data_IF_203840621378
#
_entry.id   IF_203840621378
#
_cell.length_a   1.000
_cell.length_b   1.000
_cell.length_c   1.000
_cell.angle_alpha   90.00
_cell.angle_beta   90.00
_cell.angle_gamma   90.00
#
_symmetry.space_group_name_H-M   'P 1'
#
loop_
_entity.id
_entity.type
_entity.pdbx_description
1 polymer ?
#
# COMPACT_ATOMS: atom_id res chain seq x y z
N UNK A 1 -7.29 3.33 -15.27
CA UNK A 1 -7.48 2.93 -14.09
C UNK A 1 -5.95 3.69 -13.17
N UNK A 2 -5.91 4.89 -12.48
CA UNK A 2 -4.90 5.47 -11.79
C UNK A 2 -4.66 5.37 -10.14
N UNK A 3 -3.68 4.81 -9.59
CA UNK A 3 -3.40 5.34 -8.54
C UNK A 3 -3.37 6.69 -8.27
N UNK A 4 -3.79 7.17 -7.47
CA UNK A 4 -3.98 9.10 -6.96
C UNK A 4 -3.69 8.77 -5.32
N UNK A 5 -3.86 7.85 -4.95
CA UNK A 5 -2.65 7.64 -3.46
C UNK A 5 -2.04 6.25 -3.44
N UNK A 6 -0.50 6.50 -2.54
CA UNK A 6 -0.17 5.44 -2.49
C UNK A 6 1.47 5.85 -1.73
N UNK A 7 1.27 5.39 -0.42
CA UNK A 7 2.17 5.66 0.55
C UNK A 7 2.07 5.30 1.81
N UNK A 8 3.59 5.35 2.92
CA UNK A 8 3.66 4.40 4.00
C UNK A 8 3.07 5.02 5.06
N UNK A 9 2.58 4.45 5.80
CA UNK A 9 2.12 4.68 6.99
C UNK A 9 2.78 3.69 7.82
N UNK A 10 2.50 4.47 9.15
CA UNK A 10 2.78 3.26 10.65
C UNK A 10 1.06 2.34 11.29
N UNK A 11 -0.20 2.95 11.08
CA UNK A 11 -1.49 2.41 10.77
C UNK A 11 -2.51 3.09 9.38
N UNK A 12 -3.08 2.54 9.33
CA UNK A 12 -4.21 2.74 8.59
C UNK A 12 -5.67 2.25 8.66
N UNK A 13 -6.81 3.19 9.01
CA UNK A 13 -7.93 2.05 9.16
C UNK A 13 -8.65 2.74 8.09
N UNK A 14 -10.26 1.66 8.39
CA UNK A 14 -11.73 2.42 7.60
C UNK A 14 -12.86 2.86 8.85
N UNK A 15 -12.87 3.64 8.95
CA UNK A 15 -13.92 3.46 10.13
C UNK A 15 -15.60 3.55 9.40
N UNK A 16 -16.27 3.20 10.66
CA UNK A 16 -17.58 2.81 10.51
C UNK A 16 -18.31 3.86 9.25
N UNK A 17 -17.97 5.08 8.73
CA UNK A 17 -18.84 5.75 7.78
C UNK A 17 -17.87 5.72 5.77
N UNK A 18 -16.98 4.46 6.37
CA UNK A 18 -16.19 4.36 5.03
C UNK A 18 -14.97 5.62 5.03
N UNK A 19 -14.76 6.22 5.82
CA UNK A 19 -13.76 7.17 5.98
C UNK A 19 -12.19 6.69 6.39
N UNK A 20 -11.19 6.62 5.02
CA UNK A 20 -9.69 6.46 5.33
C UNK A 20 -8.87 7.47 6.72
N UNK A 21 -8.73 6.49 7.56
CA UNK A 21 -7.82 7.58 8.38
C UNK A 21 -6.17 6.55 8.56
N UNK A 22 -5.35 7.54 8.38
CA UNK A 22 -4.16 7.33 8.10
C UNK A 22 -3.34 7.98 9.30
N UNK A 23 -2.75 7.06 9.90
CA UNK A 23 -1.55 7.69 10.89
C UNK A 23 -0.03 7.79 10.88
N UNK A 24 0.70 8.66 10.62
CA UNK A 24 2.06 8.53 10.84
C UNK A 24 2.66 8.26 9.42
N UNK A 25 1.95 9.21 8.35
CA UNK A 25 2.89 8.67 6.80
C UNK A 25 4.16 9.13 7.58
N UNK A 26 4.91 8.18 6.54
CA UNK A 26 6.59 8.53 6.34
C UNK A 26 7.46 8.35 5.28
N UNK A 27 8.56 8.79 4.61
CA UNK A 27 9.12 8.05 3.65
C UNK A 27 10.44 7.28 4.27
N UNK A 28 11.05 7.59 5.42
CA UNK A 28 12.17 7.44 5.81
C UNK A 28 12.16 6.74 7.64
N UNK A 29 12.38 5.78 7.59
CA UNK A 29 12.83 5.07 8.67
C UNK A 29 13.94 5.60 9.59
N UNK A 30 14.17 5.43 10.76
CA UNK A 30 15.66 6.27 11.23
C UNK A 30 15.60 4.92 12.58
N UNK A 31 17.18 4.88 12.62
CA UNK A 31 17.15 3.86 13.65
C UNK A 31 18.57 3.88 14.61
N UNK A 32 19.26 3.55 15.42
CA UNK A 32 20.25 4.37 16.13
C UNK A 32 21.32 3.23 15.96
N UNK A 33 21.16 1.79 15.34
CA UNK A 33 22.12 1.13 14.82
C UNK A 33 21.46 0.13 13.75
N UNK A 34 22.42 -0.38 12.83
CA UNK A 34 21.59 -1.36 11.69
C UNK A 34 22.64 -2.54 12.10
N UNK A 35 21.77 -3.66 11.45
CA UNK A 35 20.65 -3.95 11.29
C UNK A 35 19.04 -3.73 12.05
N UNK A 36 18.91 -3.08 11.54
CA UNK A 36 17.04 -2.81 12.49
C UNK A 36 15.93 -3.20 12.16
N UNK A 37 15.25 -3.30 13.22
CA UNK A 37 13.81 -3.79 12.84
C UNK A 37 12.60 -2.91 12.77
N UNK A 38 11.71 -2.39 11.82
CA UNK A 38 10.67 -1.67 11.90
C UNK A 38 9.59 -2.21 12.02
N UNK A 39 8.90 -1.73 13.40
CA UNK A 39 8.03 -2.32 14.16
C UNK A 39 6.03 -2.84 13.53
N UNK A 40 6.00 -1.66 12.87
CA UNK A 40 5.03 -1.46 11.97
C UNK A 40 4.97 -0.93 10.47
N UNK A 41 4.23 -0.96 9.78
CA UNK A 41 4.47 -0.65 8.22
C UNK A 41 2.58 -1.12 7.80
N UNK A 42 2.27 -0.06 7.17
CA UNK A 42 0.80 -0.13 6.32
C UNK A 42 1.10 0.35 4.90
N UNK A 43 0.87 -0.30 4.29
CA UNK A 43 0.70 0.40 2.84
C UNK A 43 -1.07 0.63 2.34
N UNK A 44 -0.97 1.47 1.88
CA UNK A 44 -1.99 2.26 1.82
C UNK A 44 -1.90 2.71 0.48
N UNK A 45 -3.09 2.16 -0.73
CA UNK A 45 -3.43 2.30 -2.18
C UNK A 45 -4.46 2.49 -2.39
N UNK A 46 -4.85 3.58 -3.12
CA UNK A 46 -6.27 4.34 -3.72
C UNK A 46 -6.46 4.26 -5.15
N UNK A 47 -6.92 3.45 -5.56
CA UNK A 47 -7.59 3.14 -6.98
C UNK A 47 -8.47 4.19 -7.62
N UNK A 48 -8.29 4.60 -8.35
CA UNK A 48 -9.25 5.90 -9.48
C UNK A 48 -9.67 4.61 -10.27
N UNK A 49 -10.42 4.86 -11.26
CA UNK A 49 -11.07 4.02 -12.38
C UNK A 49 -12.69 4.56 -12.66
N UNK A 50 -13.14 4.55 -14.16
CA UNK A 50 -14.28 5.15 -14.95
C UNK A 50 -14.61 3.84 -14.83
N UNK A 51 -16.11 3.90 -15.17
CA UNK A 51 -17.17 3.08 -16.10
C UNK A 51 -16.33 2.18 -16.39
N UNK A 52 -15.40 2.57 -17.83
CA UNK A 52 -14.64 1.24 -18.81
C UNK A 52 -13.40 0.25 -18.07
N UNK A 53 -13.56 0.35 -16.97
CA UNK A 53 -12.37 -0.05 -15.91
C UNK A 53 -13.08 -0.66 -14.59
N UNK A 54 -14.16 -0.84 -14.52
CA UNK A 54 -14.81 -1.50 -13.46
C UNK A 54 -14.86 -3.15 -13.82
N UNK A 55 -14.68 -3.99 -13.17
CA UNK A 55 -14.22 -5.38 -13.09
C UNK A 55 -13.59 -6.11 -12.19
N UNK A 56 -13.25 -7.08 -12.34
CA UNK A 56 -11.97 -7.80 -11.27
C UNK A 56 -10.81 -7.36 -11.83
N UNK A 57 -9.69 -7.32 -11.35
CA UNK A 57 -8.60 -6.61 -11.41
C UNK A 57 -7.55 -7.50 -10.76
N UNK A 58 -6.42 -8.00 -11.45
CA UNK A 58 -5.46 -8.74 -10.23
C UNK A 58 -4.40 -7.55 -9.95
N UNK A 59 -3.80 -7.40 -8.80
CA UNK A 59 -3.22 -6.62 -7.94
C UNK A 59 -1.83 -7.36 -7.38
N UNK A 60 -0.57 -6.68 -7.86
CA UNK A 60 0.54 -7.92 -7.37
C UNK A 60 1.38 -6.65 -6.93
N UNK A 61 2.24 -6.87 -5.55
CA UNK A 61 2.96 -5.71 -5.00
C UNK A 61 4.18 -7.01 -4.94
N UNK A 62 5.32 -5.99 -4.96
CA UNK A 62 6.71 -6.69 -4.67
C UNK A 62 7.39 -5.73 -4.13
N UNK A 63 7.96 -6.33 -2.98
CA UNK A 63 9.03 -5.13 -2.57
C UNK A 63 10.28 -6.07 -2.75
N UNK A 64 11.08 -5.27 -3.19
CA UNK A 64 12.42 -5.57 -3.80
C UNK A 64 13.70 -5.23 -2.97
N UNK A 65 15.13 -6.14 -2.60
CA UNK A 65 15.91 -5.57 -2.18
C UNK A 65 16.45 -4.15 -3.29
N UNK A 66 17.41 -3.68 -2.94
CA UNK A 66 18.44 -2.56 -3.52
C UNK A 66 19.24 -3.10 -4.88
N UNK A 67 19.38 -4.90 -4.87
CA UNK A 67 19.74 -5.09 -5.50
C UNK A 67 19.15 -6.04 -6.55
N UNK A 68 17.94 -5.91 -6.39
CA UNK A 68 16.50 -5.98 -7.32
C UNK A 68 16.18 -7.31 -6.88
N UNK A 69 16.26 -8.30 -5.88
CA UNK A 69 16.14 -9.05 -5.47
C UNK A 69 14.76 -9.23 -4.83
N UNK A 70 13.59 -10.41 -4.94
CA UNK A 70 12.47 -9.66 -4.51
C UNK A 70 12.55 -10.28 -3.19
N UNK A 71 12.10 -9.73 -1.82
CA UNK A 71 12.11 -10.08 -0.87
C UNK A 71 10.78 -10.62 -0.26
N UNK A 72 9.49 -10.00 -1.07
CA UNK A 72 8.19 -10.49 -0.70
C UNK A 72 7.20 -9.91 -2.03
N UNK A 73 6.25 -10.97 -1.83
CA UNK A 73 5.19 -10.38 -2.94
C UNK A 73 4.01 -10.87 -2.73
N UNK A 74 2.91 -10.00 -2.94
CA UNK A 74 1.67 -10.04 -2.47
C UNK A 74 0.66 -10.17 -3.54
N UNK A 75 0.23 -11.35 -4.49
CA UNK A 75 -1.24 -11.05 -5.34
C UNK A 75 -2.32 -11.31 -4.50
N UNK A 76 -3.25 -10.54 -5.21
CA UNK A 76 -4.75 -10.70 -5.06
C UNK A 76 -5.48 -10.23 -6.35
N UNK A 77 -6.79 -10.35 -6.08
CA UNK A 77 -7.75 -10.21 -6.98
C UNK A 77 -8.77 -8.89 -6.15
N UNK A 78 -8.85 -7.09 -7.33
CA UNK A 78 -9.47 -6.30 -6.32
C UNK A 78 -10.84 -6.02 -7.19
N UNK A 79 -12.07 -6.08 -7.16
CA UNK A 79 -12.91 -5.51 -7.66
C UNK A 79 -13.08 -4.32 -7.71
N UNK A 80 -13.23 -3.43 -8.86
CA UNK A 80 -13.83 -1.90 -9.14
C UNK A 80 -15.06 -1.71 -9.28
N UNK A 81 -15.53 -1.18 -8.44
CA UNK A 81 -16.71 -0.32 -8.72
C UNK A 81 -16.66 0.75 -9.43
N UNK A 82 -18.26 1.03 -10.38
CA UNK A 82 -18.16 2.44 -11.17
C UNK A 82 -18.02 3.29 -10.29
#
# INVERSE_FOLDING_TARGET
MEIDLALLADAATIDGSGKLNILGVFDRVSASAFPAQHGRMAMVLRFAAGLPESGPHEVGIRLSSPDGVEVLRLDGEMQLAP
#
